data_IF_662754698404
#
_entry.id   IF_662754698404
#
_cell.length_a   1.000
_cell.length_b   1.000
_cell.length_c   1.000
_cell.angle_alpha   90.00
_cell.angle_beta   90.00
_cell.angle_gamma   90.00
#
_symmetry.space_group_name_H-M   'P 1'
#
loop_
_entity.id
_entity.type
_entity.pdbx_description
1 polymer ?
#
# COMPACT_ATOMS: atom_id res chain seq x y z
N UNK A 1 68.54 21.19 -6.30
CA UNK A 1 68.29 20.10 -5.92
C UNK A 1 66.49 20.23 -5.97
N UNK A 2 65.61 19.64 -6.68
CA UNK A 2 64.80 20.26 -7.36
C UNK A 2 63.51 18.83 -6.96
N UNK A 3 63.27 19.04 -5.91
CA UNK A 3 61.57 18.31 -5.43
C UNK A 3 60.64 18.19 -6.22
N UNK A 4 60.35 17.55 -6.94
CA UNK A 4 58.99 17.33 -7.52
C UNK A 4 58.02 16.46 -6.55
N UNK A 5 56.81 17.52 -6.07
CA UNK A 5 55.89 16.53 -5.26
C UNK A 5 54.79 16.12 -6.25
N UNK A 6 54.37 15.34 -6.77
CA UNK A 6 53.18 15.33 -7.27
C UNK A 6 52.03 14.29 -6.45
N UNK A 7 51.05 15.30 -6.24
CA UNK A 7 50.16 14.95 -5.50
C UNK A 7 49.14 14.66 -6.73
N UNK A 8 48.70 13.06 -6.57
CA UNK A 8 48.12 12.90 -7.06
C UNK A 8 46.69 12.46 -6.67
N UNK A 9 45.68 13.97 -6.71
CA UNK A 9 43.88 13.71 -6.55
C UNK A 9 43.49 12.79 -7.49
N UNK A 10 43.14 11.84 -7.24
CA UNK A 10 41.85 10.38 -7.36
C UNK A 10 40.66 11.46 -7.23
N UNK A 11 40.04 12.48 -7.64
CA UNK A 11 38.70 12.68 -7.56
C UNK A 11 37.86 11.25 -7.96
N UNK A 12 37.86 10.20 -7.41
CA UNK A 12 36.55 9.77 -7.54
C UNK A 12 35.27 9.88 -7.20
N UNK A 13 34.68 11.00 -8.76
CA UNK A 13 33.69 10.95 -8.75
C UNK A 13 33.13 10.02 -9.33
N UNK A 14 32.50 8.92 -8.60
CA UNK A 14 31.32 8.51 -9.31
C UNK A 14 30.32 8.67 -8.45
N UNK A 15 29.21 9.48 -9.45
CA UNK A 15 28.01 9.88 -9.00
C UNK A 15 27.30 8.29 -9.21
N UNK A 16 27.07 7.86 -7.84
CA UNK A 16 26.23 6.50 -7.22
C UNK A 16 24.34 6.78 -7.93
N UNK A 17 24.33 6.84 -9.17
CA UNK A 17 22.72 6.80 -8.73
C UNK A 17 22.25 5.75 -8.39
N UNK A 18 21.68 5.77 -6.79
CA UNK A 18 20.40 4.50 -5.98
C UNK A 18 19.75 4.90 -6.94
N UNK A 19 20.05 4.07 -7.55
CA UNK A 19 18.35 2.79 -8.05
C UNK A 19 17.66 2.69 -6.86
N UNK A 20 16.84 3.68 -6.41
CA UNK A 20 15.78 2.57 -5.82
C UNK A 20 14.81 1.46 -6.49
N UNK A 21 15.71 0.15 -6.50
CA UNK A 21 14.87 -0.63 -6.93
C UNK A 21 13.45 -0.78 -5.86
N UNK A 22 12.34 -1.23 -6.45
CA UNK A 22 10.73 -1.03 -5.82
C UNK A 22 10.55 -2.32 -4.69
N UNK A 23 11.90 -1.73 -3.91
CA UNK A 23 11.77 -2.57 -2.38
C UNK A 23 12.37 -1.69 -1.35
N UNK A 24 11.40 -0.54 -1.37
CA UNK A 24 11.43 0.48 -0.24
C UNK A 24 12.07 -0.37 1.14
N UNK A 25 12.99 0.52 1.40
CA UNK A 25 13.74 0.70 2.72
C UNK A 25 12.19 0.08 3.84
N UNK A 26 12.23 -1.59 3.88
CA UNK A 26 11.24 -1.67 5.02
C UNK A 26 12.01 -1.50 6.34
N UNK A 27 11.17 -0.91 7.08
CA UNK A 27 11.49 -0.32 8.00
C UNK A 27 11.73 -1.51 9.32
N UNK A 28 10.93 -2.17 9.38
CA UNK A 28 10.80 -3.61 9.67
C UNK A 28 11.53 -5.02 9.41
N UNK A 29 12.39 -6.08 9.81
CA UNK A 29 13.07 -7.00 9.20
C UNK A 29 11.64 -7.82 8.86
N UNK A 30 11.67 -8.65 7.42
CA UNK A 30 10.99 -9.74 7.48
C UNK A 30 10.08 -10.85 8.48
N UNK A 31 10.71 -10.98 9.29
CA UNK A 31 10.13 -11.61 10.21
C UNK A 31 9.12 -10.98 11.22
N UNK A 32 9.21 -9.69 11.02
CA UNK A 32 8.21 -9.24 12.07
C UNK A 32 7.12 -8.14 10.97
N UNK A 33 7.49 -8.29 9.45
CA UNK A 33 6.55 -8.32 8.41
C UNK A 33 5.25 -9.28 8.58
N UNK A 34 4.21 -9.22 9.39
CA UNK A 34 2.84 -10.07 9.31
C UNK A 34 2.96 -10.57 7.82
N UNK A 35 3.17 -11.81 7.71
CA UNK A 35 2.16 -12.55 6.39
C UNK A 35 1.27 -12.77 5.97
N UNK A 36 0.03 -11.44 6.90
CA UNK A 36 -1.18 -12.00 7.06
C UNK A 36 -1.93 -10.83 5.35
N UNK A 37 -2.25 -12.08 5.05
CA UNK A 37 -3.47 -11.82 3.62
C UNK A 37 -4.06 -10.51 3.31
N UNK A 38 -4.32 -9.64 4.32
CA UNK A 38 -4.95 -8.49 4.63
C UNK A 38 -4.28 -7.75 6.04
N UNK A 39 -3.68 -6.80 5.98
CA UNK A 39 -2.98 -6.65 7.22
C UNK A 39 -4.29 -5.45 7.05
N UNK A 40 -4.29 -4.32 8.59
CA UNK A 40 -4.86 -3.47 9.26
C UNK A 40 -4.91 -2.61 7.98
N UNK A 41 -4.36 -1.98 7.45
CA UNK A 41 -4.31 -0.98 6.47
C UNK A 41 -5.39 -1.34 5.48
N UNK A 42 -5.10 -2.55 4.68
CA UNK A 42 -5.57 -3.14 3.97
C UNK A 42 -7.10 -3.30 4.31
N UNK A 43 -7.45 -3.70 5.72
CA UNK A 43 -8.72 -3.79 6.42
C UNK A 43 -9.28 -2.33 6.10
N UNK A 44 -8.51 -1.33 6.82
CA UNK A 44 -8.96 0.32 6.75
C UNK A 44 -9.41 0.70 5.08
N UNK A 45 -8.57 0.01 4.34
CA UNK A 45 -8.95 0.45 2.99
C UNK A 45 -10.39 -0.15 2.33
N UNK A 46 -10.55 -1.17 2.91
CA UNK A 46 -11.74 -2.32 2.76
C UNK A 46 -12.84 -2.00 3.28
N UNK A 47 -13.15 -1.01 4.12
CA UNK A 47 -14.21 -0.21 5.04
C UNK A 47 -14.53 0.86 3.96
N UNK A 48 -13.41 1.41 3.90
CA UNK A 48 -13.74 2.78 3.09
C UNK A 48 -14.03 2.80 1.87
N UNK A 49 -13.83 2.35 1.18
CA UNK A 49 -14.27 1.31 -0.24
C UNK A 49 -15.47 0.70 0.06
N UNK A 50 -16.17 -0.08 0.66
CA UNK A 50 -17.32 -0.45 1.03
C UNK A 50 -18.32 0.85 1.14
N UNK A 51 -17.95 1.47 2.36
CA UNK A 51 -18.95 2.55 2.58
C UNK A 51 -18.74 3.64 1.07
N UNK A 52 -17.92 3.74 0.77
CA UNK A 52 -17.85 4.55 -0.58
C UNK A 52 -19.01 4.16 -1.62
N UNK A 53 -19.36 2.64 -1.60
CA UNK A 53 -19.84 2.02 -2.77
C UNK A 53 -21.39 2.45 -2.86
N UNK A 54 -21.60 1.62 -1.53
CA UNK A 54 -23.22 2.36 -0.51
C UNK A 54 -23.29 3.46 -0.88
N UNK A 55 -22.50 4.51 -0.49
CA UNK A 55 -22.56 6.07 -0.71
C UNK A 55 -23.34 6.06 -2.14
N UNK A 56 -22.45 5.47 -3.27
CA UNK A 56 -22.42 6.52 -4.34
C UNK A 56 -24.35 5.14 -4.83
N UNK A 57 -24.78 4.37 -4.37
CA UNK A 57 -25.94 3.99 -4.27
C UNK A 57 -27.43 4.58 -3.43
N UNK A 58 -26.72 5.89 -2.74
CA UNK A 58 -28.06 6.56 -1.84
C UNK A 58 -27.92 5.13 -0.39
N UNK A 59 -27.78 4.05 -0.43
CA UNK A 59 -27.93 3.02 0.96
C UNK A 59 -27.09 3.79 1.74
N UNK A 60 -26.41 4.92 1.78
CA UNK A 60 -25.29 5.59 3.27
C UNK A 60 -25.47 6.93 3.05
N UNK A 61 -25.61 7.60 4.36
CA UNK A 61 -25.67 8.61 4.42
C UNK A 61 -24.27 9.37 4.19
N UNK A 62 -23.29 8.54 4.45
CA UNK A 62 -22.04 8.98 4.41
C UNK A 62 -21.49 8.94 3.00
N UNK A 63 -20.53 10.21 2.98
CA UNK A 63 -20.28 10.88 1.60
C UNK A 63 -18.98 9.56 1.18
N UNK A 64 -18.55 9.84 -0.47
CA UNK A 64 -17.54 8.96 -0.75
C UNK A 64 -16.49 9.09 0.32
N UNK A 65 -15.53 8.32 0.44
CA UNK A 65 -14.58 8.34 1.64
C UNK A 65 -13.49 7.63 1.23
N UNK A 66 -12.32 8.25 0.81
CA UNK A 66 -11.20 7.59 0.54
C UNK A 66 -9.93 8.68 0.92
N UNK A 67 -9.45 8.24 2.38
CA UNK A 67 -8.24 8.95 2.76
C UNK A 67 -7.16 9.85 1.39
N UNK A 68 -7.21 10.54 1.89
CA UNK A 68 -6.42 11.28 0.44
C UNK A 68 -4.63 11.11 1.03
N UNK A 69 -4.49 10.74 2.07
CA UNK A 69 -3.24 10.93 2.86
C UNK A 69 -2.70 9.25 2.44
N UNK A 70 -3.17 8.56 2.22
CA UNK A 70 -3.31 6.97 2.07
C UNK A 70 -3.55 6.80 0.70
N UNK A 71 -4.12 7.63 -0.18
CA UNK A 71 -4.29 7.55 -1.84
C UNK A 71 -3.35 7.81 -2.78
N UNK A 72 -3.43 6.86 -3.12
CA UNK A 72 -1.83 6.63 -4.19
C UNK A 72 -0.67 6.63 -3.42
N UNK A 73 -0.46 6.59 -2.13
CA UNK A 73 0.86 6.22 -1.21
C UNK A 73 1.06 5.32 -0.50
N UNK A 74 -0.20 4.63 -0.16
CA UNK A 74 0.34 3.19 0.43
C UNK A 74 -0.74 1.98 -0.32
N UNK A 75 0.66 0.99 -1.28
CA UNK A 75 -0.22 0.40 -1.82
C UNK A 75 -1.64 -0.86 -1.07
N UNK A 76 -1.47 -1.10 0.05
CA UNK A 76 -2.40 -2.07 0.62
C UNK A 76 -3.29 -1.09 0.62
N UNK A 77 -3.70 -0.21 1.59
CA UNK A 77 -4.76 0.44 1.35
C UNK A 77 -5.45 0.62 0.16
N UNK A 78 -4.49 1.13 -1.02
CA UNK A 78 -5.54 1.34 -1.91
C UNK A 78 -6.09 -0.36 -2.57
N UNK A 79 -5.11 -1.44 -2.72
CA UNK A 79 -5.93 -2.36 -2.80
C UNK A 79 -7.14 -2.91 -1.93
N UNK A 80 -7.04 -2.41 -0.88
CA UNK A 80 -8.08 -2.82 0.02
C UNK A 80 -9.47 -2.06 -0.71
N UNK A 81 -9.06 -0.58 -0.20
CA UNK A 81 -10.11 0.39 -0.98
C UNK A 81 -10.94 -0.25 -2.36
N UNK A 82 -10.08 -0.58 -3.63
CA UNK A 82 -10.50 -0.94 -4.53
C UNK A 82 -11.51 -2.72 -4.74
N UNK A 83 -10.85 -3.71 -3.84
CA UNK A 83 -11.56 -4.52 -3.46
C UNK A 83 -12.73 -4.70 -2.74
N UNK A 84 -12.65 -3.41 -1.62
CA UNK A 84 -14.07 -2.73 -1.24
C UNK A 84 -15.04 -2.23 -1.47
N UNK A 85 -14.51 -1.77 -2.79
CA UNK A 85 -15.37 -1.34 -3.93
C UNK A 85 -16.10 -1.62 -4.61
N UNK A 86 -15.62 -3.03 -5.09
CA UNK A 86 -16.26 -4.04 -6.12
C UNK A 86 -17.07 -4.67 -5.02
N UNK A 87 -16.82 -5.64 -3.56
CA UNK A 87 -17.02 -6.69 -3.18
C UNK A 87 -18.74 -5.71 -2.72
N UNK A 88 -18.93 -4.48 -2.59
CA UNK A 88 -20.52 -3.63 -1.92
C UNK A 88 -20.56 -2.98 -3.10
N UNK A 89 -20.33 -2.95 -4.38
CA UNK A 89 -20.86 -2.31 -5.69
C UNK A 89 -22.80 -3.25 -5.52
N UNK A 90 -22.80 -4.30 -5.36
CA UNK A 90 -24.23 -4.88 -5.25
C UNK A 90 -25.22 -4.09 -3.87
N UNK A 91 -24.53 -3.34 -3.52
CA UNK A 91 -25.74 -2.95 -2.04
C UNK A 91 -25.20 -3.60 -1.08
N UNK A 92 -24.85 -4.13 -0.54
CA UNK A 92 -24.62 -5.17 0.47
C UNK A 92 -22.93 -4.74 1.38
N UNK A 93 -22.95 -4.70 2.45
CA UNK A 93 -21.68 -5.10 3.29
C UNK A 93 -21.04 -5.79 3.33
N UNK A 94 -20.13 -6.44 2.83
CA UNK A 94 -19.70 -7.32 2.38
C UNK A 94 -17.92 -7.76 3.85
N UNK A 95 -18.06 -8.15 4.69
CA UNK A 95 -16.88 -8.49 5.50
C UNK A 95 -16.04 -9.85 4.57
N UNK A 96 -14.90 -9.33 4.95
CA UNK A 96 -13.60 -9.95 4.02
C UNK A 96 -13.84 -11.95 4.80
N UNK A 97 -14.18 -12.36 6.16
CA UNK A 97 -14.19 -12.90 6.58
C UNK A 97 -15.31 -13.90 6.25
N UNK A 98 -16.16 -13.00 5.95
CA UNK A 98 -17.62 -13.73 5.40
C UNK A 98 -17.19 -13.93 3.54
N UNK A 99 -16.52 -13.29 3.03
CA UNK A 99 -16.19 -13.95 1.73
C UNK A 99 -15.31 -15.00 1.62
N UNK A 100 -14.69 -15.14 2.70
CA UNK A 100 -13.97 -16.94 2.96
C UNK A 100 -15.08 -17.81 2.63
N UNK A 101 -15.88 -17.37 3.88
CA UNK A 101 -16.83 -18.62 4.60
C UNK A 101 -17.50 -19.36 3.04
N UNK A 102 -18.24 -18.67 2.15
CA UNK A 102 -18.88 -18.77 1.21
C UNK A 102 -18.18 -19.58 0.12
N UNK A 103 -16.72 -19.48 0.62
CA UNK A 103 -16.38 -20.39 -0.71
C UNK A 103 -15.90 -22.01 0.13
N UNK A 104 -16.17 -21.92 0.94
CA UNK A 104 -15.83 -22.93 2.10
C UNK A 104 -16.72 -24.05 2.32
N UNK A 105 -18.15 -24.01 1.36
CA UNK A 105 -19.18 -24.86 1.05
C UNK A 105 -18.72 -26.02 0.49
N UNK A 106 -17.73 -27.06 0.80
CA UNK A 106 -17.94 -28.55 0.31
C UNK A 106 -18.86 -29.32 0.88
#
# INVERSE_FOLDING_TARGET
>A
MKNNITVIFVALMIVGCTHTANNGVRFLPEQYVSNVQHDSTYYYGYNQGCESALAQRGNSSVAFKKDSTLDGSNSRFNMGWDDGMQACATGEMKVIDGINASNLSI
#
